data_IF_950456092551
#
_entry.id   IF_950456092551
#
_cell.length_a   1.000
_cell.length_b   1.000
_cell.length_c   1.000
_cell.angle_alpha   90.00
_cell.angle_beta   90.00
_cell.angle_gamma   90.00
#
_symmetry.space_group_name_H-M   'P 1'
#
loop_
_entity.id
_entity.type
_entity.pdbx_description
1 polymer ?
#
# COMPACT_ATOMS: atom_id res chain seq x y z
N UNK A 1 -2.17 1.30 1.65
CA UNK A 1 -0.96 2.26 2.64
C UNK A 1 -1.73 2.91 3.80
N UNK A 2 -3.21 3.03 3.15
CA UNK A 2 -3.47 3.91 4.97
C UNK A 2 -4.33 2.34 5.97
N UNK A 3 -4.36 0.98 5.53
CA UNK A 3 -4.49 -0.12 6.12
C UNK A 3 -3.37 0.02 7.29
N UNK A 4 -2.08 -0.15 6.74
CA UNK A 4 -0.79 -0.23 7.82
C UNK A 4 -0.72 0.91 8.72
N UNK A 5 -1.02 2.33 8.15
CA UNK A 5 -0.83 3.43 9.41
C UNK A 5 -2.49 3.13 10.57
N UNK A 6 -3.28 2.68 10.32
CA UNK A 6 -4.52 2.47 10.53
C UNK A 6 -4.02 1.32 11.76
N UNK A 7 -3.47 0.31 11.21
CA UNK A 7 -3.06 -1.30 11.70
C UNK A 7 -1.66 -0.74 12.83
N UNK A 8 -0.75 0.39 12.41
CA UNK A 8 0.36 0.84 13.33
C UNK A 8 -0.19 1.48 14.73
N UNK A 9 -1.01 2.37 14.24
CA UNK A 9 -1.99 3.46 15.59
C UNK A 9 -2.87 2.01 16.20
N UNK A 10 -3.35 1.27 15.80
CA UNK A 10 -3.91 0.22 16.78
C UNK A 10 -3.13 -0.45 17.45
N UNK A 11 -2.08 -0.80 16.78
CA UNK A 11 -0.86 -1.83 17.83
C UNK A 11 -0.34 -0.68 18.64
N UNK A 12 0.13 0.41 18.33
CA UNK A 12 0.67 1.38 18.96
C UNK A 12 -0.64 1.52 20.56
N UNK A 13 -1.13 2.08 19.93
CA UNK A 13 -2.55 2.59 21.01
C UNK A 13 -3.03 0.83 22.28
N UNK A 14 -2.96 -0.71 21.91
CA UNK A 14 -3.40 -1.21 22.13
C UNK A 14 -2.82 -2.30 22.70
N UNK A 15 -1.60 -2.60 22.14
CA UNK A 15 -0.50 -3.50 21.80
C UNK A 15 -1.07 -4.83 21.97
N UNK A 16 -2.00 -5.04 21.08
CA UNK A 16 -2.58 -6.72 20.62
C UNK A 16 -1.98 -7.42 19.83
N UNK A 17 -1.74 -8.29 19.97
CA UNK A 17 -0.80 -8.91 18.97
C UNK A 17 -1.72 -9.11 17.83
N UNK A 18 -2.97 -9.44 17.83
CA UNK A 18 -3.80 -9.74 16.46
C UNK A 18 -3.17 -7.90 15.71
N UNK A 19 -3.42 -6.95 15.98
CA UNK A 19 -3.05 -5.77 15.25
C UNK A 19 -1.37 -6.36 14.56
N UNK A 20 -0.37 -6.43 15.54
CA UNK A 20 0.90 -6.22 15.62
C UNK A 20 0.89 -7.58 14.33
N UNK A 21 0.63 -8.61 14.29
CA UNK A 21 0.09 -9.84 13.22
C UNK A 21 -0.19 -9.39 11.87
N UNK A 22 -1.26 -8.56 11.74
CA UNK A 22 -1.93 -8.08 10.59
C UNK A 22 -1.11 -7.17 9.89
N UNK A 23 -0.57 -6.23 10.65
CA UNK A 23 0.36 -4.84 10.31
C UNK A 23 1.50 -5.91 9.54
N UNK A 24 2.39 -6.27 10.20
CA UNK A 24 3.16 -7.33 9.63
C UNK A 24 2.65 -8.35 8.18
N UNK A 25 1.77 -8.69 8.08
CA UNK A 25 1.38 -9.17 6.94
C UNK A 25 0.95 -8.48 6.14
N UNK A 26 0.26 -7.11 6.31
CA UNK A 26 -0.01 -6.55 5.53
C UNK A 26 1.30 -5.83 4.76
N UNK A 27 2.45 -5.57 5.11
CA UNK A 27 3.39 -5.10 4.93
C UNK A 27 4.13 -5.77 4.36
N UNK A 28 4.17 -7.45 4.68
CA UNK A 28 4.78 -8.05 3.98
C UNK A 28 4.26 -8.55 2.44
N UNK A 29 2.97 -8.08 2.28
CA UNK A 29 2.23 -8.58 1.06
C UNK A 29 2.57 -7.53 -0.02
N UNK A 30 2.35 -6.35 0.97
CA UNK A 30 2.88 -5.17 -0.33
C UNK A 30 4.33 -4.97 -0.32
N UNK A 31 5.22 -5.67 -0.42
CA UNK A 31 6.23 -5.31 -0.22
C UNK A 31 6.94 -6.54 -1.16
N UNK A 32 6.22 -7.47 -1.43
CA UNK A 32 6.00 -8.68 -1.97
C UNK A 32 5.85 -9.25 -3.65
N UNK A 33 4.46 -8.40 -3.46
CA UNK A 33 3.27 -8.58 -4.74
C UNK A 33 3.55 -6.67 -5.42
N UNK A 34 3.75 -5.65 -4.91
CA UNK A 34 3.68 -4.37 -5.84
C UNK A 34 4.93 -3.58 -5.81
N UNK A 35 5.96 -4.10 -5.76
CA UNK A 35 7.55 -3.84 -5.75
C UNK A 35 7.26 -4.15 -7.33
N UNK A 36 7.83 -3.25 -8.03
CA UNK A 36 8.33 -2.56 -9.43
C UNK A 36 9.84 -3.01 -9.87
N UNK A 37 10.38 -3.44 -11.16
CA UNK A 37 11.57 -3.22 -11.19
C UNK A 37 12.67 -2.16 -11.13
N UNK A 38 12.00 -1.19 -10.41
CA UNK A 38 13.10 0.15 -10.08
C UNK A 38 13.48 -0.33 -8.59
N UNK A 39 13.05 -1.20 -7.50
CA UNK A 39 13.15 -1.35 -6.55
C UNK A 39 11.96 -0.67 -5.59
N UNK A 40 10.61 -0.02 -6.12
CA UNK A 40 9.97 0.77 -5.77
C UNK A 40 8.42 0.59 -5.62
N UNK A 41 7.94 1.37 -5.11
CA UNK A 41 5.88 0.58 -5.26
C UNK A 41 5.72 1.05 -6.24
N UNK A 42 5.02 0.23 -6.83
CA UNK A 42 4.23 0.38 -8.39
C UNK A 42 2.44 1.08 -8.37
N UNK A 43 1.73 0.93 -9.04
CA UNK A 43 0.69 1.83 -8.69
C UNK A 43 -0.82 1.00 -8.42
N UNK A 44 -0.98 -0.10 -9.09
CA UNK A 44 -2.13 -1.03 -8.94
C UNK A 44 -2.03 -2.10 -10.10
N UNK A 45 -2.70 -3.04 -9.52
CA UNK A 45 -3.15 -4.54 -10.01
C UNK A 45 -4.84 -3.74 -10.71
N UNK A 46 -4.52 -4.52 -11.71
CA UNK A 46 -6.28 -4.34 -12.91
C UNK A 46 -7.04 -5.24 -11.92
N UNK A 47 -8.27 -4.78 -11.88
CA UNK A 47 -9.16 -5.60 -11.65
C UNK A 47 -9.05 -7.01 -12.17
N UNK A 48 -9.40 -7.04 -13.33
CA UNK A 48 -9.46 -7.99 -14.47
C UNK A 48 -8.21 -9.10 -14.71
N UNK A 49 -8.43 -10.29 -14.76
CA UNK A 49 -7.36 -11.39 -15.50
C UNK A 49 -8.32 -12.38 -16.14
N UNK A 50 -7.47 -11.70 -17.36
CA UNK A 50 -8.10 -12.76 -18.68
C UNK A 50 -9.32 -12.31 -18.37
N UNK A 51 -9.92 -11.03 -18.92
CA UNK A 51 -11.28 -10.46 -19.35
C UNK A 51 -12.42 -10.75 -18.27
N UNK A 52 -12.18 -11.29 -17.17
CA UNK A 52 -13.18 -11.43 -15.63
C UNK A 52 -12.70 -11.14 -14.40
N UNK A 53 -13.83 -10.35 -14.08
CA UNK A 53 -13.27 -9.63 -12.89
C UNK A 53 -12.94 -10.56 -11.52
N UNK A 54 -11.86 -9.96 -10.77
CA UNK A 54 -11.39 -10.71 -9.79
C UNK A 54 -11.03 -12.31 -10.02
N UNK A 55 -10.87 -13.01 -11.22
CA UNK A 55 -10.77 -13.68 -11.29
C UNK A 55 -9.69 -14.69 -10.81
N UNK A 56 -8.87 -14.01 -10.70
CA UNK A 56 -7.41 -14.18 -9.79
C UNK A 56 -7.29 -14.83 -8.58
N UNK A 57 -8.56 -14.19 -7.99
CA UNK A 57 -8.81 -14.07 -6.29
C UNK A 57 -9.68 -15.06 -5.93
N UNK A 58 -10.64 -15.44 -7.05
CA UNK A 58 -11.64 -16.29 -6.44
C UNK A 58 -11.62 -17.59 -6.87
N UNK A 59 -12.18 -18.26 -5.70
CA UNK A 59 -12.62 -20.16 -5.48
C UNK A 59 -13.53 -20.43 -5.83
N UNK A 60 -13.56 -21.71 -6.51
CA UNK A 60 -14.51 -22.73 -6.68
C UNK A 60 -14.41 -23.54 -5.74
N UNK A 61 -15.89 -24.03 -4.63
CA UNK A 61 -15.89 -24.86 -3.82
C UNK A 61 -15.29 -26.40 -3.94
N UNK A 62 -15.22 -26.65 -5.22
CA UNK A 62 -14.85 -28.13 -5.55
C UNK A 62 -13.33 -27.58 -5.91
N UNK A 63 -13.00 -26.94 -6.14
CA UNK A 63 -11.21 -26.87 -6.22
C UNK A 63 -10.71 -26.36 -5.18
N UNK A 64 -11.22 -25.75 -4.20
CA UNK A 64 -10.98 -25.77 -2.77
C UNK A 64 -11.00 -27.37 -2.05
N UNK A 65 -12.25 -28.04 -2.12
CA UNK A 65 -12.45 -29.39 -1.71
C UNK A 65 -10.93 -29.93 -2.05
N UNK A 66 -10.73 -30.46 -3.53
CA UNK A 66 -9.47 -30.60 -4.18
C UNK A 66 -8.58 -30.77 -3.47
N UNK A 67 -8.15 -29.26 -3.76
CA UNK A 67 -6.66 -28.67 -3.35
C UNK A 67 -6.55 -29.42 -1.80
N UNK A 68 -7.59 -29.33 -0.95
CA UNK A 68 -6.86 -28.79 0.56
C UNK A 68 -7.25 -30.80 0.81
N UNK A 69 -8.10 -31.61 0.34
CA UNK A 69 -8.58 -32.68 1.25
C UNK A 69 -9.54 -32.78 2.49
N UNK A 70 -8.35 -33.82 3.02
CA UNK A 70 -8.89 -33.79 4.51
C UNK A 70 -8.74 -32.42 5.42
N UNK A 71 -7.86 -31.28 4.70
CA UNK A 71 -8.08 -30.17 5.45
C UNK A 71 -9.18 -29.16 5.31
N UNK A 72 -10.04 -29.50 4.33
CA UNK A 72 -11.18 -28.83 3.81
C UNK A 72 -12.36 -28.12 4.42
N UNK A 73 -12.66 -29.35 5.59
CA UNK A 73 -13.69 -29.02 6.38
C UNK A 73 -12.96 -28.52 7.37
N UNK A 74 -11.59 -28.20 8.13
CA UNK A 74 -11.57 -26.99 9.06
C UNK A 74 -11.02 -25.95 8.65
N UNK A 75 -10.42 -25.82 7.16
CA UNK A 75 -10.48 -24.86 6.11
C UNK A 75 -12.07 -24.10 6.59
N UNK A 76 -12.75 -24.43 6.06
CA UNK A 76 -14.73 -24.32 5.63
C UNK A 76 -15.25 -23.84 7.02
N UNK A 77 -14.54 -24.29 8.44
CA UNK A 77 -15.08 -23.60 9.54
C UNK A 77 -14.89 -22.44 9.74
N UNK A 78 -13.49 -22.39 9.29
CA UNK A 78 -12.48 -20.80 9.67
C UNK A 78 -13.23 -19.83 8.52
N UNK A 79 -13.29 -20.01 7.20
CA UNK A 79 -13.61 -19.21 5.97
C UNK A 79 -14.95 -18.92 6.13
N UNK A 80 -15.77 -18.13 5.60
CA UNK A 80 -17.49 -18.46 4.65
C UNK A 80 -17.42 -18.80 3.14
N UNK A 81 -17.49 -20.03 3.36
CA UNK A 81 -17.43 -20.74 1.84
C UNK A 81 -18.46 -21.60 1.68
N UNK A 82 -19.01 -21.14 0.74
CA UNK A 82 -20.30 -22.22 0.62
C UNK A 82 -20.11 -22.54 -0.61
N UNK A 83 -21.02 -23.67 -1.38
CA UNK A 83 -21.22 -24.47 -2.64
C UNK A 83 -21.80 -23.53 -3.80
N UNK A 84 -22.80 -22.72 -2.98
CA UNK A 84 -23.15 -21.71 -4.77
C UNK A 84 -22.56 -20.30 -5.05
N UNK A 85 -20.97 -20.53 -3.65
CA UNK A 85 -20.40 -19.04 -3.62
C UNK A 85 -20.82 -18.18 -2.80
N UNK A 86 -19.69 -17.39 -2.37
CA UNK A 86 -20.13 -15.93 -1.77
C UNK A 86 -19.95 -14.71 -2.49
N UNK A 87 -19.58 -15.08 -3.98
CA UNK A 87 -19.48 -14.11 -4.76
C UNK A 87 -19.68 -14.42 -6.31
N UNK A 88 -20.56 -14.24 -7.26
CA UNK A 88 -20.86 -14.36 -8.28
C UNK A 88 -20.46 -16.02 -8.63
N UNK A 89 -21.28 -17.50 -8.13
CA UNK A 89 -20.80 -18.28 -8.13
C UNK A 89 -19.32 -18.80 -7.39
N UNK A 90 -18.78 -18.28 -6.88
CA UNK A 90 -17.29 -18.19 -6.86
C UNK A 90 -17.02 -18.17 -5.02
N UNK A 91 -16.02 -18.38 -4.28
CA UNK A 91 -15.60 -17.98 -2.99
C UNK A 91 -14.49 -17.01 -3.17
N UNK A 92 -14.68 -15.85 -2.67
CA UNK A 92 -13.69 -15.36 -1.63
C UNK A 92 -13.63 -15.52 -0.39
N UNK A 93 -11.95 -15.64 0.20
CA UNK A 93 -11.55 -16.02 1.48
C UNK A 93 -11.70 -15.08 2.42
N UNK A 94 -13.25 -15.01 2.67
CA UNK A 94 -13.32 -14.23 3.91
C UNK A 94 -13.06 -14.81 5.16
N UNK A 95 -12.22 -14.48 6.24
CA UNK A 95 -11.83 -15.14 7.47
C UNK A 95 -13.42 -15.19 8.32
N UNK A 96 -13.69 -15.92 9.00
CA UNK A 96 -14.87 -15.67 9.92
C UNK A 96 -14.93 -14.97 11.30
N UNK A 97 -15.12 -14.17 11.88
CA UNK A 97 -15.03 -12.89 12.61
C UNK A 97 -14.66 -13.71 13.75
N UNK A 98 -13.69 -13.19 14.62
CA UNK A 98 -13.55 -13.55 16.17
C UNK A 98 -13.05 -14.75 16.28
N UNK A 99 -12.22 -15.91 15.29
CA UNK A 99 -11.85 -17.05 15.77
C UNK A 99 -10.56 -17.11 16.41
N UNK A 100 -10.78 -17.45 17.99
CA UNK A 100 -9.71 -17.51 18.38
C UNK A 100 -9.07 -19.20 18.14
N UNK A 101 -7.92 -18.74 17.45
CA UNK A 101 -7.12 -20.27 17.08
C UNK A 101 -6.07 -20.64 18.02
N UNK A 102 -5.47 -21.92 18.69
CA UNK A 102 -4.62 -22.04 19.03
C UNK A 102 -3.34 -22.46 17.90
N UNK A 103 -2.71 -22.28 18.76
CA UNK A 103 -1.02 -22.23 17.79
C UNK A 103 -1.08 -23.17 17.32
N UNK A 104 -1.08 -24.63 17.10
CA UNK A 104 -1.62 -25.97 16.48
C UNK A 104 -2.73 -25.64 15.03
N UNK A 105 -4.13 -25.08 15.39
CA UNK A 105 -4.44 -24.34 14.30
C UNK A 105 -4.15 -22.95 14.09
N UNK A 106 -3.19 -22.27 14.25
CA UNK A 106 -2.43 -21.00 12.80
C UNK A 106 -1.32 -22.19 12.22
N UNK A 107 -0.82 -22.88 13.33
CA UNK A 107 0.39 -23.64 12.05
C UNK A 107 -0.33 -24.07 10.94
N UNK A 108 -1.44 -25.40 11.22
CA UNK A 108 -2.03 -25.55 10.30
C UNK A 108 -2.82 -24.62 9.23
N UNK A 109 -3.33 -23.69 9.84
CA UNK A 109 -3.83 -22.41 8.36
C UNK A 109 -2.77 -22.45 7.74
N UNK A 110 -1.59 -21.72 8.52
CA UNK A 110 -0.85 -20.80 7.87
C UNK A 110 -0.30 -22.14 6.57
N UNK A 111 -0.08 -23.36 6.86
CA UNK A 111 0.09 -24.62 5.91
C UNK A 111 -0.84 -24.04 4.84
N UNK A 112 -1.68 -24.12 4.99
CA UNK A 112 -3.09 -24.42 3.93
C UNK A 112 -3.05 -22.79 3.32
N UNK A 113 -2.84 -21.76 4.32
CA UNK A 113 -2.54 -20.55 3.12
C UNK A 113 -1.55 -20.89 2.09
N UNK A 114 -0.56 -21.11 2.91
CA UNK A 114 0.75 -21.21 1.63
C UNK A 114 0.69 -22.62 0.17
N UNK A 115 -0.25 -24.08 0.62
CA UNK A 115 -0.81 -24.54 -0.30
C UNK A 115 -1.51 -23.66 -1.60
N UNK A 116 -2.72 -22.91 -0.69
CA UNK A 116 -3.72 -22.13 -1.81
C UNK A 116 -2.86 -21.18 -2.66
N UNK A 117 -2.23 -20.21 -1.93
CA UNK A 117 -0.70 -19.44 -2.68
C UNK A 117 -0.18 -20.15 -3.79
N UNK A 118 0.58 -21.22 -3.43
CA UNK A 118 0.95 -22.33 -4.59
C UNK A 118 0.69 -22.29 -5.72
N UNK A 119 -1.07 -22.80 -5.27
CA UNK A 119 -2.26 -22.69 -6.83
C UNK A 119 -2.34 -21.73 -7.24
N UNK A 120 -2.93 -20.63 -6.37
CA UNK A 120 -3.42 -19.29 -7.10
C UNK A 120 -1.92 -18.37 -8.20
N UNK A 121 -0.47 -19.02 -7.11
CA UNK A 121 0.61 -18.14 -8.28
C UNK A 121 0.58 -18.73 -9.66
N UNK A 122 -0.12 -19.95 -9.57
CA UNK A 122 0.16 -20.67 -11.40
C UNK A 122 -0.94 -20.22 -12.51
N UNK A 123 -1.71 -19.10 -11.60
CA UNK A 123 -3.15 -18.63 -12.22
C UNK A 123 -2.21 -17.60 -13.43
N UNK A 124 -2.97 -16.89 -14.32
CA UNK A 124 -2.79 -15.06 -14.79
C UNK A 124 -2.90 -14.50 -14.03
N UNK A 125 -1.42 -13.67 -14.16
CA UNK A 125 -2.20 -12.59 -12.94
C UNK A 125 -3.16 -11.06 -13.20
N UNK A 126 -3.67 -10.88 -12.81
CA UNK A 126 -3.53 -9.37 -13.49
C UNK A 126 -2.46 -8.54 -13.95
N UNK A 127 -3.31 -7.74 -14.78
CA UNK A 127 -1.91 -6.62 -15.21
C UNK A 127 -1.20 -5.79 -14.10
N UNK A 128 -0.27 -5.65 -13.95
CA UNK A 128 0.79 -4.61 -12.87
C UNK A 128 0.43 -3.25 -13.63
N UNK A 129 0.13 -2.41 -13.28
CA UNK A 129 0.52 -0.86 -13.81
C UNK A 129 1.66 -0.67 -12.71
N UNK A 130 3.36 -0.96 -13.19
CA UNK A 130 4.52 -0.84 -12.69
C UNK A 130 4.93 1.03 -12.79
N UNK A 131 3.91 1.44 -12.96
CA UNK A 131 4.42 3.23 -12.83
C UNK A 131 4.50 3.87 -11.35
N UNK A 132 5.88 4.30 -10.99
CA UNK A 132 6.00 4.99 -9.64
C UNK A 132 5.01 6.53 -9.81
N UNK A 133 4.64 6.43 -8.71
CA UNK A 133 4.08 7.19 -8.20
C UNK A 133 4.51 8.03 -7.01
N UNK A 134 5.31 9.50 -6.99
CA UNK A 134 5.85 9.98 -5.81
C UNK A 134 5.02 9.94 -4.72
N UNK A 135 3.69 10.25 -4.81
CA UNK A 135 3.00 10.51 -4.05
C UNK A 135 3.28 9.40 -3.03
N UNK A 136 2.76 8.23 -3.65
CA UNK A 136 2.14 6.88 -3.27
C UNK A 136 3.73 6.57 -2.67
N UNK A 137 4.65 6.73 -3.16
CA UNK A 137 5.83 5.91 -2.74
C UNK A 137 6.80 6.54 -0.98
N UNK A 138 6.07 8.13 -1.29
CA UNK A 138 6.37 9.08 -0.20
C UNK A 138 5.76 8.60 0.85
N UNK A 139 4.43 8.42 0.58
CA UNK A 139 3.80 7.54 1.47
C UNK A 139 3.73 6.31 2.07
N UNK A 140 4.31 5.63 1.27
CA UNK A 140 4.38 3.89 1.99
C UNK A 140 6.00 4.08 2.46
N UNK A 141 7.02 4.44 2.52
CA UNK A 141 8.52 4.91 2.99
C UNK A 141 7.82 5.48 4.20
N UNK A 142 6.93 6.51 4.31
CA UNK A 142 6.74 6.90 5.79
C UNK A 142 6.03 5.66 6.58
N UNK A 143 5.49 5.14 6.01
CA UNK A 143 4.06 3.93 6.93
C UNK A 143 4.79 3.00 7.31
N UNK A 144 5.97 2.79 6.34
CA UNK A 144 7.23 1.10 6.94
C UNK A 144 7.80 1.91 8.43
N UNK A 145 8.82 3.20 8.13
CA UNK A 145 9.35 3.91 9.24
C UNK A 145 8.38 4.05 10.32
N UNK A 146 7.67 4.86 10.19
CA UNK A 146 6.37 4.58 11.53
C UNK A 146 6.09 3.11 12.26
N UNK A 147 6.01 2.25 11.41
CA UNK A 147 5.61 0.97 11.80
C UNK A 147 6.78 0.34 12.02
N UNK A 148 7.73 0.29 11.71
CA UNK A 148 9.62 0.06 12.28
C UNK A 148 9.85 0.78 13.73
N UNK A 149 9.62 1.92 13.86
CA UNK A 149 9.97 2.40 15.11
C UNK A 149 8.89 1.43 16.29
N UNK A 150 7.22 1.57 15.59
CA UNK A 150 6.15 0.63 16.48
C UNK A 150 6.39 -0.69 17.03
N UNK A 151 6.87 -1.23 15.88
CA UNK A 151 7.39 -3.00 15.99
C UNK A 151 8.76 -2.99 16.62
N UNK A 152 9.52 -2.21 16.75
CA UNK A 152 10.96 -2.09 16.94
C UNK A 152 11.44 -3.19 16.27
N UNK A 153 11.70 -2.89 14.56
CA UNK A 153 11.75 -3.69 13.75
C UNK A 153 12.83 -2.83 12.33
N UNK A 154 14.11 -3.58 12.99
CA UNK A 154 15.18 -2.94 11.86
C UNK A 154 15.00 -3.43 10.35
N UNK A 155 14.33 -4.71 10.20
CA UNK A 155 14.45 -4.82 9.06
C UNK A 155 13.55 -3.81 8.23
N UNK A 156 12.54 -3.50 8.73
CA UNK A 156 11.69 -2.88 8.03
C UNK A 156 12.20 -0.83 8.40
N UNK A 157 12.63 -0.87 9.12
CA UNK A 157 13.59 0.24 8.98
C UNK A 157 14.78 0.38 8.13
N UNK A 158 15.59 -0.70 7.87
CA UNK A 158 16.49 -0.60 6.63
C UNK A 158 15.73 -0.72 5.25
N UNK A 159 14.61 -1.40 5.15
CA UNK A 159 13.61 -1.34 4.05
C UNK A 159 13.22 -0.07 3.79
N UNK A 160 12.65 0.92 4.45
CA UNK A 160 12.21 2.31 4.88
C UNK A 160 13.56 3.34 3.93
N UNK A 161 14.89 2.81 4.31
CA UNK A 161 16.21 3.94 4.35
C UNK A 161 16.11 3.30 2.75
N UNK A 162 16.67 2.36 2.10
CA UNK A 162 16.43 1.62 0.87
C UNK A 162 15.89 2.51 0.16
N UNK A 163 14.28 2.30 0.04
CA UNK A 163 12.98 3.02 -0.26
C UNK A 163 13.16 4.38 -0.85
N UNK A 164 13.45 5.19 0.16
CA UNK A 164 13.57 6.60 0.69
C UNK A 164 15.36 6.64 -0.62
N UNK A 165 16.18 6.29 -0.37
CA UNK A 165 17.22 6.78 -1.11
C UNK A 165 16.62 6.09 -2.97
N UNK A 166 16.12 5.20 -3.46
CA UNK A 166 15.53 4.71 -4.56
C UNK A 166 14.52 6.01 -5.05
N UNK A 167 14.37 6.67 -4.32
CA UNK A 167 13.21 7.37 -4.40
C UNK A 167 13.90 8.80 -4.78
N UNK A 168 14.45 9.11 -3.70
CA UNK A 168 15.47 10.52 -3.90
C UNK A 168 16.59 10.29 -5.24
N UNK A 169 17.24 9.40 -5.08
CA UNK A 169 17.82 9.16 -6.87
C UNK A 169 17.22 9.21 -7.88
N UNK A 170 16.16 8.71 -7.57
CA UNK A 170 14.75 8.81 -8.87
C UNK A 170 14.35 10.25 -9.31
N UNK A 171 14.13 11.14 -8.60
CA UNK A 171 13.84 12.29 -7.83
C UNK A 171 14.86 13.21 -8.29
N UNK A 172 16.06 12.86 -8.25
CA UNK A 172 17.39 13.97 -8.48
C UNK A 172 16.94 15.61 -8.07
N UNK A 173 16.33 15.91 -7.16
CA UNK A 173 15.97 16.60 -6.54
C UNK A 173 14.68 17.49 -7.29
N UNK A 174 13.95 16.84 -8.16
CA UNK A 174 12.99 16.98 -9.21
C UNK A 174 12.02 16.38 -8.61
N UNK A 175 10.85 17.23 -8.29
CA UNK A 175 9.33 16.26 -7.87
C UNK A 175 8.71 16.17 -9.17
N UNK A 176 8.29 15.07 -9.20
CA UNK A 176 7.22 14.82 -10.58
C UNK A 176 6.41 13.43 -10.74
N UNK A 177 5.55 13.41 -10.96
CA UNK A 177 4.35 12.59 -10.60
C UNK A 177 4.67 11.05 -11.10
N UNK A 178 4.96 10.37 -12.09
CA UNK A 178 5.45 9.35 -12.53
C UNK A 178 6.51 9.59 -13.71
N UNK A 179 6.85 10.56 -14.17
CA UNK A 179 8.23 10.23 -15.08
C UNK A 179 8.35 11.81 -15.31
N UNK A 180 10.05 12.24 -15.05
CA UNK A 180 10.46 13.43 -15.73
C UNK A 180 9.99 14.33 -16.76
N UNK A 181 9.57 13.29 -17.97
CA UNK A 181 9.44 13.74 -19.21
C UNK A 181 8.26 13.25 -19.72
N UNK A 182 7.31 13.19 -18.50
CA UNK A 182 5.41 12.74 -18.86
C UNK A 182 5.12 14.36 -18.59
N UNK A 183 3.98 14.67 -19.73
CA UNK A 183 3.15 15.94 -19.68
C UNK A 183 2.47 16.47 -18.69
N UNK A 184 2.35 14.64 -17.28
CA UNK A 184 1.31 15.40 -16.36
C UNK A 184 2.22 15.83 -15.27
N UNK A 185 2.29 16.90 -14.64
CA UNK A 185 3.25 17.67 -14.09
C UNK A 185 2.86 16.98 -12.58
N UNK A 186 4.41 17.25 -11.48
CA UNK A 186 3.86 16.52 -10.10
C UNK A 186 2.33 17.75 -9.57
N UNK A 187 1.36 16.54 -9.11
CA UNK A 187 0.40 17.31 -8.34
C UNK A 187 0.75 18.00 -6.73
N UNK A 188 -0.06 18.47 -6.05
CA UNK A 188 -0.43 18.91 -4.59
C UNK A 188 0.12 18.02 -3.72
N UNK A 189 0.00 16.56 -4.07
CA UNK A 189 -0.11 15.11 -3.60
C UNK A 189 1.29 14.77 -3.35
N UNK A 190 1.68 14.59 -4.35
CA UNK A 190 3.37 14.84 -4.40
C UNK A 190 4.30 15.25 -3.94
N UNK A 191 4.21 16.83 -3.58
CA UNK A 191 5.07 17.48 -2.76
C UNK A 191 4.63 17.25 -1.47
N UNK A 192 3.08 17.00 -0.76
CA UNK A 192 3.37 16.98 0.35
C UNK A 192 3.59 16.05 0.88
N UNK A 193 2.87 14.84 0.64
CA UNK A 193 3.41 13.40 1.25
C UNK A 193 5.20 13.35 0.94
N UNK A 194 5.64 13.77 -0.04
CA UNK A 194 7.03 13.83 -0.25
C UNK A 194 7.93 14.82 1.30
N UNK A 195 7.07 15.76 1.61
CA UNK A 195 7.49 16.74 2.52
C UNK A 195 7.47 16.20 4.12
N UNK A 196 6.31 15.49 4.17
CA UNK A 196 5.79 14.86 4.92
C UNK A 196 6.98 13.61 5.15
N UNK A 197 7.05 12.80 4.31
CA UNK A 197 8.27 12.09 4.47
C UNK A 197 9.75 11.95 5.15
N UNK A 198 9.74 13.48 4.07
CA UNK A 198 11.46 14.12 4.80
C UNK A 198 10.99 14.66 6.79
N UNK A 199 10.26 15.18 6.86
CA UNK A 199 9.75 15.16 8.61
C UNK A 199 9.83 14.08 9.28
N UNK A 200 9.40 13.09 8.82
CA UNK A 200 9.57 11.61 9.42
C UNK A 200 10.82 11.06 9.39
N UNK A 201 11.57 11.47 8.57
CA UNK A 201 12.54 10.89 8.24
C UNK A 201 13.75 11.75 9.31
N UNK A 202 13.75 12.89 9.71
CA UNK A 202 13.75 14.12 10.09
C UNK A 202 13.88 13.91 11.69
N UNK A 203 12.64 13.45 12.10
CA UNK A 203 11.99 13.15 13.66
C UNK A 203 12.47 11.84 14.07
N UNK A 204 12.88 11.28 12.99
CA UNK A 204 13.57 9.59 13.34
C UNK A 204 14.99 9.51 13.16
N UNK A 205 15.45 10.51 12.65
CA UNK A 205 16.97 10.53 13.03
C UNK A 205 17.54 11.74 13.40
N UNK A 206 17.20 12.60 13.53
CA UNK A 206 17.47 14.26 14.45
C UNK A 206 18.46 15.06 13.35
N UNK A 207 18.48 14.17 12.02
CA UNK A 207 19.39 14.89 11.03
C UNK A 207 19.09 16.13 10.55
N UNK A 208 19.37 17.03 10.72
CA UNK A 208 18.92 18.58 10.16
C UNK A 208 18.52 18.58 8.62
N UNK A 209 19.56 18.20 7.88
CA UNK A 209 19.03 18.23 6.42
C UNK A 209 18.12 17.88 6.16
N UNK A 210 16.83 16.64 6.77
CA UNK A 210 15.78 16.28 6.37
C UNK A 210 14.57 17.59 6.54
N UNK A 211 14.61 18.02 7.49
CA UNK A 211 13.90 18.73 7.78
C UNK A 211 14.44 20.29 7.11
N UNK A 212 15.37 20.93 7.01
CA UNK A 212 15.95 21.81 5.72
C UNK A 212 15.08 21.63 4.41
N UNK A 213 15.25 20.42 3.79
CA UNK A 213 15.14 19.53 2.43
C UNK A 213 13.55 19.95 2.47
N UNK A 214 12.75 19.91 3.57
CA UNK A 214 11.29 19.72 3.25
C UNK A 214 11.01 21.14 3.62
N UNK A 215 11.08 21.84 3.99
CA UNK A 215 11.38 23.72 4.25
C UNK A 215 11.28 23.97 2.95
N UNK A 216 12.21 23.75 2.17
CA UNK A 216 12.95 24.30 0.42
C UNK A 216 10.96 23.36 -0.11
N UNK A 217 10.89 21.92 -0.29
CA UNK A 217 9.91 21.75 -0.60
C UNK A 217 8.49 22.48 -0.01
N UNK A 218 8.54 22.84 1.28
CA UNK A 218 7.07 22.77 1.18
C UNK A 218 6.67 24.45 0.94
N UNK A 219 8.02 25.46 0.85
CA UNK A 219 7.93 26.47 0.16
C UNK A 219 7.84 26.62 -1.56
N UNK A 220 8.22 25.62 -2.36
CA UNK A 220 8.28 25.63 -3.91
C UNK A 220 6.68 25.00 -3.66
N UNK A 221 6.13 24.04 -2.69
CA UNK A 221 4.65 23.74 -2.84
C UNK A 221 3.70 25.04 -2.72
N UNK A 222 3.89 25.91 -2.09
CA UNK A 222 3.17 27.36 -1.67
C UNK A 222 2.91 28.24 -3.10
N UNK A 223 4.46 28.16 -3.54
CA UNK A 223 4.53 28.80 -4.98
C UNK A 223 3.84 28.63 -5.81
N UNK A 224 4.04 27.02 -5.45
CA UNK A 224 2.93 26.55 -7.42
C UNK A 224 1.21 26.24 -6.63
N UNK A 225 1.17 26.12 -5.59
CA UNK A 225 -0.54 25.41 -5.55
C UNK A 225 -1.12 26.29 -4.86
N UNK A 226 -0.93 27.50 -4.10
CA UNK A 226 -1.69 28.64 -3.14
C UNK A 226 -2.19 29.50 -4.10
N UNK A 227 -3.75 30.03 -3.94
CA UNK A 227 -4.33 30.93 -4.67
C UNK A 227 -4.49 31.60 -3.96
N UNK A 228 -3.53 32.92 -4.27
CA UNK A 228 -4.06 33.98 -3.05
C UNK A 228 -5.69 34.25 -3.60
N UNK A 229 -6.15 34.53 -3.85
CA UNK A 229 -7.52 35.37 -4.41
C UNK A 229 -8.54 34.06 -3.66
N UNK A 230 -8.49 32.89 -3.60
CA UNK A 230 -9.40 31.86 -3.16
C UNK A 230 -8.48 31.97 -1.72
N UNK A 231 -7.27 32.17 -1.69
CA UNK A 231 -6.75 31.74 0.19
C UNK A 231 -7.07 29.88 0.65
N UNK A 232 -6.35 28.57 -0.62
CA UNK A 232 -6.01 27.86 -0.74
C UNK A 232 -5.12 27.45 -1.73
N UNK A 233 -5.39 25.82 -1.62
CA UNK A 233 -3.88 25.41 -2.20
C UNK A 233 -4.97 24.74 -3.20
N UNK A 234 -4.46 24.63 -4.51
CA UNK A 234 -5.46 23.67 -5.88
C UNK A 234 -4.07 22.71 -5.72
N UNK A 235 -5.13 21.57 -6.57
CA UNK A 235 -4.40 20.37 -6.78
C UNK A 235 -3.39 20.11 -7.77
N UNK A 236 -3.45 20.90 -8.75
CA UNK A 236 -2.70 20.85 -10.15
C UNK A 236 -1.92 22.65 -9.92
N UNK A 237 -0.58 22.70 -10.80
CA UNK A 237 -0.05 24.06 -10.21
C UNK A 237 -0.87 25.07 -11.14
N UNK A 238 -0.74 26.35 -10.25
CA UNK A 238 -1.21 27.35 -11.03
C UNK A 238 -0.73 27.70 -12.22
N UNK A 239 0.42 27.53 -12.56
CA UNK A 239 1.37 28.16 -14.15
C UNK A 239 0.53 27.32 -15.21
N UNK A 240 -0.17 26.27 -15.03
CA UNK A 240 -0.86 25.30 -15.86
C UNK A 240 -1.97 25.60 -16.50
N UNK A 241 -2.40 26.15 -17.71
CA UNK A 241 -3.55 26.83 -18.09
C UNK A 241 -4.35 26.01 -18.91
N UNK A 242 -4.23 24.35 -19.07
CA UNK A 242 -4.47 23.47 -19.99
C UNK A 242 -6.28 23.01 -19.73
N UNK A 243 -6.47 23.25 -18.35
CA UNK A 243 -7.12 23.10 -17.68
C UNK A 243 -8.61 23.99 -17.77
N UNK A 244 -9.91 23.53 -18.25
CA UNK A 244 -11.31 24.49 -18.34
C UNK A 244 -11.07 24.66 -16.68
N UNK A 245 -11.04 24.00 -15.13
CA UNK A 245 -11.96 23.71 -13.81
C UNK A 245 -10.64 23.42 -13.15
N UNK A 246 -9.80 24.18 -12.47
CA UNK A 246 -8.71 23.55 -11.64
C UNK A 246 -9.53 23.12 -10.20
N UNK A 247 -9.91 21.42 -10.09
CA UNK A 247 -10.68 21.00 -8.95
C UNK A 247 -9.92 21.36 -7.56
N UNK A 248 -10.20 21.53 -6.74
CA UNK A 248 -10.44 22.30 -5.23
C UNK A 248 -11.31 20.92 -4.61
N UNK A 249 -10.08 19.69 -4.54
CA UNK A 249 -10.78 18.82 -3.53
C UNK A 249 -10.88 19.02 -2.03
N UNK A 250 -11.69 19.20 -1.54
CA UNK A 250 -12.03 19.43 -0.13
C UNK A 250 -12.54 18.37 0.68
N UNK A 251 -13.22 17.37 0.14
CA UNK A 251 -13.62 16.02 0.26
C UNK A 251 -12.66 15.09 -0.06
N UNK A 252 -11.92 14.35 1.16
CA UNK A 252 -11.20 12.88 1.47
C UNK A 252 -12.14 12.09 0.74
N UNK A 253 -12.18 12.09 -0.31
CA UNK A 253 -13.25 10.71 -1.24
C UNK A 253 -12.22 9.10 -0.56
#
# INVERSE_FOLDING_TARGET
ILFVDLLTQFYQFTKKDYYKEKLIQTINFISRDFINKDDLLGSAYDADSEGIEGKFYVWDYKELSEILKSDFDFFKDKFDITESGNWENKNILVEKNQIKLSDIEKNKLNEIKKKLNVKKNKRIKPFFDDKTQTDLNSYWISSILKASIILEDDQFTSSSIKLFDQLEKRLNNVIFHTDLNATVPAFLEDYTYYSSMLINFYEFTGDIKYLQKAEVKMKETWELFFDDKKEILQKNPLNKNDLFVNPVDINDN
#
